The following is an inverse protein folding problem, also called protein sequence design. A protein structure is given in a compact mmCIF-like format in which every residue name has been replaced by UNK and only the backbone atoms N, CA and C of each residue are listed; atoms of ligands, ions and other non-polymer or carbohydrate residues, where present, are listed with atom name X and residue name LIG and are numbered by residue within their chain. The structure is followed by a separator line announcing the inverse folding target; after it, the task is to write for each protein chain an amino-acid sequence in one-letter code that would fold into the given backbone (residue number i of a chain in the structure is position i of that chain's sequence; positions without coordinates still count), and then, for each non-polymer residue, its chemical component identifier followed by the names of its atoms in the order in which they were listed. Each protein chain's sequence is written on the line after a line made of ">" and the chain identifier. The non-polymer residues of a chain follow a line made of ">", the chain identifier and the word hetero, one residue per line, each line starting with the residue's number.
data_IF_834559083947
#
_entry.id   IF_834559083947
#
_cell.length_a   1.000
_cell.length_b   1.000
_cell.length_c   1.000
_cell.angle_alpha   90.00
_cell.angle_beta   90.00
_cell.angle_gamma   90.00
#
_symmetry.space_group_name_H-M   'P 1'
#
loop_
_entity.id
_entity.type
_entity.pdbx_description
1 polymer ?
#
# COMPACT_ATOMS: atom_id res chain seq x y z
N UNK A 1 0.24 12.18 -20.43
CA UNK A 1 0.17 12.89 -19.18
C UNK A 1 -0.22 14.24 -19.04
N UNK A 2 -1.68 14.63 -18.23
CA UNK A 2 -2.01 15.67 -18.41
C UNK A 2 -1.24 16.46 -17.68
N UNK A 3 -0.92 17.37 -18.60
CA UNK A 3 1.03 18.28 -18.12
C UNK A 3 -0.15 19.68 -17.18
N UNK A 4 -1.04 19.55 -16.19
CA UNK A 4 -1.40 20.69 -15.46
C UNK A 4 -0.42 20.75 -13.98
N UNK A 5 -0.61 21.99 -14.14
CA UNK A 5 0.21 22.61 -12.73
C UNK A 5 -0.67 22.39 -11.66
N UNK A 6 -0.59 22.05 -10.03
CA UNK A 6 -0.68 21.52 -9.04
C UNK A 6 -1.73 22.38 -8.74
N UNK A 7 -1.71 23.84 -9.22
CA UNK A 7 -3.09 25.01 -8.99
C UNK A 7 -4.25 24.60 -10.02
N UNK A 8 -3.83 24.65 -10.98
CA UNK A 8 -4.72 24.42 -12.46
C UNK A 8 -5.35 23.07 -11.82
N UNK A 9 -4.84 21.96 -11.58
CA UNK A 9 -5.58 20.74 -11.06
C UNK A 9 -6.45 21.05 -10.05
N UNK A 10 -5.67 21.58 -8.76
CA UNK A 10 -7.02 22.23 -8.02
C UNK A 10 -8.42 23.21 -8.81
N UNK A 11 -8.19 24.23 -9.66
CA UNK A 11 -9.41 24.65 -10.23
C UNK A 11 -9.85 23.90 -11.31
N UNK A 12 -9.38 22.83 -11.50
CA UNK A 12 -10.02 22.13 -12.70
C UNK A 12 -11.17 21.01 -11.82
N UNK A 13 -10.64 20.71 -10.42
CA UNK A 13 -11.63 19.71 -9.67
C UNK A 13 -12.41 20.54 -9.13
N UNK A 14 -12.29 22.02 -8.64
CA UNK A 14 -13.22 22.86 -8.36
C UNK A 14 -14.32 22.73 -9.32
N UNK A 15 -13.91 23.35 -10.87
CA UNK A 15 -14.75 23.42 -12.07
C UNK A 15 -15.14 21.83 -12.20
N UNK A 16 -15.24 20.92 -11.93
CA UNK A 16 -15.94 19.46 -11.99
C UNK A 16 -16.77 19.34 -11.19
N UNK A 17 -16.57 19.88 -10.03
CA UNK A 17 -17.54 20.27 -9.06
C UNK A 17 -19.26 21.21 -9.33
N UNK A 18 -18.62 21.81 -10.58
CA UNK A 18 -20.09 22.82 -10.72
C UNK A 18 -19.56 24.06 -10.12
N UNK A 19 -18.85 24.67 -9.36
CA UNK A 19 -18.79 25.57 -8.54
C UNK A 19 -18.56 26.76 -9.98
N UNK A 20 -18.83 27.94 -9.56
CA UNK A 20 -18.59 29.18 -10.45
C UNK A 20 -17.29 29.34 -9.85
N UNK A 21 -16.83 30.54 -10.78
CA UNK A 21 -15.43 31.21 -10.79
C UNK A 21 -15.20 32.11 -9.55
N UNK A 22 -16.58 33.07 -8.95
CA UNK A 22 -16.19 33.43 -7.78
C UNK A 22 -16.48 32.70 -6.60
N UNK A 23 -16.82 31.09 -6.31
CA UNK A 23 -16.82 30.53 -5.15
C UNK A 23 -15.53 29.82 -5.10
N UNK A 24 -15.47 29.57 -6.69
CA UNK A 24 -13.72 28.70 -6.75
C UNK A 24 -12.39 29.81 -5.70
N UNK A 25 -13.00 31.38 -6.71
CA UNK A 25 -11.71 32.00 -6.13
C UNK A 25 -11.95 32.35 -4.34
N UNK A 26 -12.94 32.03 -3.81
CA UNK A 26 -13.14 32.36 -2.65
C UNK A 26 -12.60 31.40 -1.76
N UNK A 27 -12.50 30.10 -2.48
CA UNK A 27 -12.02 29.00 -1.81
C UNK A 27 -10.83 28.83 -1.85
N UNK A 28 -10.22 29.39 -2.61
CA UNK A 28 -8.49 29.27 -3.01
C UNK A 28 -8.05 30.52 -2.95
N UNK A 29 -8.30 31.44 -2.34
CA UNK A 29 -8.17 32.66 -1.48
C UNK A 29 -7.58 33.65 -3.10
N UNK A 30 -8.22 33.43 -3.90
CA UNK A 30 -7.38 33.85 -5.45
C UNK A 30 -8.54 34.81 -6.26
N UNK A 31 -7.77 35.87 -6.82
CA UNK A 31 -8.75 36.91 -7.74
C UNK A 31 -9.17 35.91 -8.70
N UNK A 32 -10.65 36.34 -9.34
CA UNK A 32 -11.43 35.83 -10.01
C UNK A 32 -11.02 35.84 -11.63
N UNK A 33 -10.08 36.94 -11.52
CA UNK A 33 -8.88 37.44 -12.71
C UNK A 33 -8.09 36.28 -13.33
N UNK A 34 -7.39 35.84 -12.01
CA UNK A 34 -6.65 34.57 -11.89
C UNK A 34 -7.23 33.13 -12.27
N UNK A 35 -8.58 32.91 -11.71
CA UNK A 35 -9.27 31.81 -11.72
C UNK A 35 -9.65 32.27 -13.43
N UNK A 36 -9.95 32.92 -13.72
CA UNK A 36 -10.63 33.28 -14.78
C UNK A 36 -9.35 32.76 -16.19
N UNK A 37 -7.88 33.19 -16.20
CA UNK A 37 -6.89 32.90 -17.09
C UNK A 37 -6.44 31.78 -16.57
N UNK A 38 -6.42 31.12 -15.61
CA UNK A 38 -6.07 29.47 -15.58
C UNK A 38 -7.29 28.56 -15.63
N UNK A 39 -8.51 29.06 -16.05
CA UNK A 39 -9.57 27.88 -16.83
C UNK A 39 -9.14 28.36 -17.98
N UNK A 40 -9.08 29.59 -18.79
CA UNK A 40 -8.75 29.42 -20.35
C UNK A 40 -7.26 27.72 -20.34
N UNK A 41 -6.53 28.45 -19.78
CA UNK A 41 -5.18 27.51 -19.98
C UNK A 41 -4.93 26.23 -19.33
N UNK A 42 -6.03 25.88 -18.59
CA UNK A 42 -7.11 24.61 -18.27
C UNK A 42 -7.89 23.87 -19.69
N UNK A 43 -8.44 24.74 -20.14
CA UNK A 43 -9.03 24.01 -21.14
C UNK A 43 -8.20 24.20 -22.61
N UNK A 44 -7.69 25.14 -22.54
CA UNK A 44 -6.27 24.96 -23.95
C UNK A 44 -5.55 23.42 -23.46
N UNK A 45 -5.18 23.17 -22.06
CA UNK A 45 -3.86 21.69 -22.19
C UNK A 45 -4.96 20.57 -22.10
N UNK A 46 -6.38 21.08 -21.45
CA UNK A 46 -7.37 19.57 -21.78
C UNK A 46 -7.35 19.37 -22.97
N UNK A 47 -7.91 20.53 -23.72
CA UNK A 47 -8.40 20.06 -25.43
C UNK A 47 -10.18 19.94 -24.82
N UNK A 48 -10.27 20.60 -23.88
CA UNK A 48 -11.95 19.84 -23.67
C UNK A 48 -12.43 22.01 -24.44
N UNK A 49 -13.54 21.51 -25.07
CA UNK A 49 -14.62 22.66 -25.44
C UNK A 49 -15.86 22.83 -24.49
N UNK A 50 -16.36 22.21 -23.48
CA UNK A 50 -17.31 22.14 -22.91
C UNK A 50 -16.59 21.79 -20.98
N UNK A 51 -17.81 22.68 -20.34
CA UNK A 51 -17.45 22.15 -18.67
C UNK A 51 -17.81 21.49 -18.55
N UNK A 52 -18.76 20.35 -18.87
CA UNK A 52 -18.49 18.61 -19.17
C UNK A 52 -17.87 17.90 -19.57
N UNK A 53 -16.86 18.38 -20.65
CA UNK A 53 -15.69 17.69 -21.21
C UNK A 53 -14.56 18.05 -20.15
N UNK A 54 -14.58 19.05 -19.41
CA UNK A 54 -13.75 19.01 -18.46
C UNK A 54 -14.01 18.41 -17.15
N UNK A 55 -15.34 18.13 -16.78
CA UNK A 55 -15.84 17.15 -15.80
C UNK A 55 -15.64 15.66 -16.00
N UNK A 56 -15.83 15.35 -17.25
CA UNK A 56 -15.45 14.04 -17.94
C UNK A 56 -14.09 13.49 -17.27
N UNK A 57 -13.13 14.38 -18.40
CA UNK A 57 -11.44 14.22 -18.13
C UNK A 57 -11.05 14.37 -16.67
N UNK A 58 -11.80 15.02 -15.79
CA UNK A 58 -11.50 15.24 -14.29
C UNK A 58 -11.59 14.16 -13.51
N UNK A 59 -13.53 13.55 -13.36
CA UNK A 59 -13.89 12.60 -13.17
C UNK A 59 -12.86 11.31 -13.16
N UNK A 60 -12.64 11.17 -15.09
CA UNK A 60 -12.18 9.90 -15.09
C UNK A 60 -10.25 9.87 -14.73
N UNK A 61 -10.08 11.10 -13.98
CA UNK A 61 -8.38 11.50 -13.33
C UNK A 61 -8.93 11.09 -12.11
N UNK A 62 -9.82 11.25 -11.89
CA UNK A 62 -10.39 11.53 -9.86
C UNK A 62 -10.14 9.49 -9.75
N UNK A 63 -10.98 9.27 -10.55
CA UNK A 63 -11.18 7.61 -10.53
C UNK A 63 -10.36 6.92 -10.71
N UNK A 64 -9.31 7.36 -11.73
CA UNK A 64 -7.89 6.34 -12.37
C UNK A 64 -7.34 6.73 -10.37
N UNK A 65 -7.05 8.04 -10.52
CA UNK A 65 -6.34 8.19 -9.04
C UNK A 65 -6.50 7.72 -8.43
N UNK A 66 -8.24 7.30 -7.95
CA UNK A 66 -8.55 6.96 -6.41
C UNK A 66 -8.52 5.38 -6.88
N UNK A 67 -8.46 4.65 -7.78
CA UNK A 67 -7.93 3.20 -7.80
C UNK A 67 -6.74 2.84 -7.74
N UNK A 68 -6.16 3.53 -8.34
CA UNK A 68 -4.88 2.95 -8.22
C UNK A 68 -4.65 3.39 -6.51
N UNK A 69 -4.94 4.48 -5.86
CA UNK A 69 -4.46 4.74 -4.01
C UNK A 69 -5.68 3.53 -3.46
N UNK A 70 -6.66 3.70 -4.06
CA UNK A 70 -7.84 2.38 -2.89
C UNK A 70 -7.51 1.21 -3.21
N UNK A 71 -6.77 0.47 -4.35
CA UNK A 71 -6.23 -0.49 -5.21
C UNK A 71 -5.15 -0.97 -3.76
N UNK A 72 -4.49 0.02 -3.57
CA UNK A 72 -2.94 0.28 -2.64
C UNK A 72 -3.24 -0.24 -1.66
N UNK A 73 -4.26 0.79 -1.16
CA UNK A 73 -4.01 0.71 0.22
C UNK A 73 -5.12 -0.39 0.93
N UNK A 74 -6.25 -1.07 0.17
CA UNK A 74 -7.38 -2.37 0.07
C UNK A 74 -6.39 -3.69 -0.10
N UNK A 75 -5.56 -3.78 -1.20
CA UNK A 75 -5.28 -5.01 -1.67
C UNK A 75 -4.30 -5.94 -1.45
N UNK A 76 -3.19 -4.69 -1.32
CA UNK A 76 -1.27 -5.26 -0.71
C UNK A 76 -1.19 -4.93 0.40
N UNK A 77 -1.52 -4.44 1.41
CA UNK A 77 -0.10 -4.17 2.54
C UNK A 77 -0.49 -5.03 3.75
N UNK A 78 -1.50 -5.61 4.59
CA UNK A 78 -1.66 -6.03 5.62
C UNK A 78 -1.24 -7.71 5.99
N UNK A 79 -0.94 -8.12 4.55
CA UNK A 79 -1.21 -9.68 4.43
C UNK A 79 -0.12 -10.01 3.80
N UNK A 80 0.52 -9.54 2.41
CA UNK A 80 1.30 -10.39 1.76
C UNK A 80 2.70 -10.86 2.70
N UNK A 81 3.27 -10.23 3.29
CA UNK A 81 4.11 -10.61 4.29
C UNK A 81 3.86 -12.10 4.75
N UNK A 82 3.12 -11.80 5.39
CA UNK A 82 2.03 -13.04 6.15
C UNK A 82 2.09 -14.08 5.52
N UNK A 83 1.63 -13.88 4.52
CA UNK A 83 1.39 -15.45 3.47
C UNK A 83 2.89 -16.07 3.06
N UNK A 84 3.77 -14.53 2.64
CA UNK A 84 5.23 -15.50 1.84
C UNK A 84 5.63 -16.04 3.19
N UNK A 85 5.73 -15.76 4.75
CA UNK A 85 6.35 -16.35 5.47
C UNK A 85 5.46 -17.50 6.00
N UNK A 86 4.42 -17.74 5.94
CA UNK A 86 3.92 -18.88 6.09
C UNK A 86 3.60 -19.62 5.02
N UNK A 87 4.03 -19.45 3.40
CA UNK A 87 4.60 -20.20 2.35
C UNK A 87 6.34 -20.79 2.44
N UNK A 88 7.26 -19.55 2.80
CA UNK A 88 8.18 -20.19 3.16
C UNK A 88 8.35 -21.22 3.93
N UNK A 89 7.59 -20.82 5.36
CA UNK A 89 7.89 -21.77 6.39
C UNK A 89 6.90 -22.79 6.17
N UNK A 90 5.73 -23.49 6.20
CA UNK A 90 5.40 -24.60 5.11
C UNK A 90 6.44 -25.09 4.02
N UNK A 91 6.95 -24.28 3.39
CA UNK A 91 8.15 -25.21 2.26
C UNK A 91 9.07 -25.63 3.22
N UNK A 92 9.65 -25.20 4.21
CA UNK A 92 10.92 -25.31 5.26
C UNK A 92 10.51 -26.90 6.03
N UNK A 93 9.19 -27.02 6.29
CA UNK A 93 8.79 -27.92 7.12
C UNK A 93 8.34 -29.22 6.19
N UNK A 94 8.11 -28.84 4.93
CA UNK A 94 7.95 -29.82 3.75
C UNK A 94 9.72 -30.59 3.35
N UNK A 95 10.62 -29.80 3.43
CA UNK A 95 11.98 -30.27 3.27
C UNK A 95 12.51 -31.09 3.98
N UNK A 96 12.18 -30.60 5.69
CA UNK A 96 12.71 -31.26 6.94
C UNK A 96 11.72 -32.62 7.02
N UNK A 97 10.88 -33.00 6.40
CA UNK A 97 10.16 -34.38 6.53
C UNK A 97 10.41 -35.06 5.51
N UNK A 98 10.60 -34.59 4.05
CA UNK A 98 11.28 -35.34 3.35
C UNK A 98 12.60 -35.89 3.32
N UNK A 99 13.63 -35.19 4.45
CA UNK A 99 14.51 -35.73 4.66
C UNK A 99 15.19 -36.80 6.08
N UNK A 100 13.85 -37.53 6.50
CA UNK A 100 13.59 -38.19 7.38
C UNK A 100 14.65 -38.09 8.71
N UNK A 101 15.02 -37.11 9.01
CA UNK A 101 15.84 -36.51 10.30
C UNK A 101 15.25 -37.26 11.46
N UNK A 102 15.26 -38.51 11.59
CA UNK A 102 14.88 -39.32 12.36
C UNK A 102 15.73 -39.28 13.56
N UNK A 103 15.66 -37.90 14.10
CA UNK A 103 16.26 -37.17 15.63
C UNK A 103 15.70 -38.33 16.30
N UNK A 104 16.31 -39.55 16.81
CA UNK A 104 16.32 -40.73 17.35
C UNK A 104 17.01 -40.01 18.60
N UNK A 105 16.32 -39.89 20.14
CA UNK A 105 17.43 -39.49 21.04
C UNK A 105 17.86 -40.35 21.48
N UNK A 106 19.94 -40.53 21.46
CA UNK A 106 20.85 -41.68 21.47
C UNK A 106 20.63 -41.36 22.73
N UNK A 107 20.10 -42.81 23.38
CA UNK A 107 19.80 -43.14 24.73
C UNK A 107 21.42 -43.11 25.30
N UNK A 108 21.97 -42.39 26.18
CA UNK A 108 22.67 -42.20 26.55
C UNK A 108 22.34 -43.65 28.03
N UNK A 109 23.49 -44.71 27.84
CA UNK A 109 23.58 -45.40 29.25
C UNK A 109 24.25 -44.98 29.91
N UNK A 110 23.39 -44.77 31.07
CA UNK A 110 24.42 -44.11 32.09
C UNK A 110 24.78 -45.83 33.13
N UNK A 111 25.93 -45.39 32.95
CA UNK A 111 26.71 -46.91 33.93
C UNK A 111 26.54 -46.37 35.25
N UNK A 112 25.11 -46.80 36.19
CA UNK A 112 25.36 -46.73 37.52
C UNK A 112 26.90 -47.70 38.27
N UNK A 113 27.82 -46.65 38.91
CA UNK A 113 28.12 -47.81 40.05
C UNK A 113 27.74 -48.21 41.06
N UNK A 114 28.04 -48.85 41.97
CA UNK A 114 27.33 -49.10 42.93
C UNK A 114 28.26 -49.13 43.77
N UNK A 115 28.62 -47.87 44.25
CA UNK A 115 30.00 -47.83 45.30
C UNK A 115 29.92 -48.35 46.54
N UNK A 116 30.21 -49.47 47.06
CA UNK A 116 29.92 -50.36 48.65
C UNK A 116 30.92 -49.36 49.17
N UNK A 117 30.27 -48.97 50.63
CA UNK A 117 31.02 -48.42 52.10
C UNK A 117 31.73 -49.55 52.92
N UNK A 118 32.97 -49.83 52.34
CA UNK A 118 33.55 -50.79 53.45
C UNK A 118 33.75 -49.92 55.09
N UNK A 119 33.12 -50.34 55.97
CA UNK A 119 33.38 -49.89 57.39
C UNK A 119 34.89 -50.44 57.74
N UNK A 120 35.35 -48.72 57.75
CA UNK A 120 36.64 -49.21 58.49
C UNK A 120 36.63 -49.48 60.13
N UNK A 121 37.15 -51.18 60.50
CA UNK A 121 37.65 -51.36 61.62
C UNK A 121 38.84 -50.85 62.31
N UNK A 122 38.93 -50.27 62.95
CA UNK A 122 39.58 -49.94 64.30
C UNK A 122 40.59 -51.59 64.48
#
# INVERSE_FOLDING_TARGET
>A
MLSLSNREAEIAGHLALGKTEKEVAGELCVSVDTVHTHKKSIYRKLGARSIADVTRIVAEYITRKNLTDLIRKELIEPNVWKVCIMMFFLSLQMIATMNNMDLRPARVRTNTVRIVRIRKNE
#
